data_IF_154640370888
#
_entry.id   IF_154640370888
#
_cell.length_a   1.000
_cell.length_b   1.000
_cell.length_c   1.000
_cell.angle_alpha   90.00
_cell.angle_beta   90.00
_cell.angle_gamma   90.00
#
_symmetry.space_group_name_H-M   'P 1'
#
loop_
_entity.id
_entity.type
_entity.pdbx_description
1 polymer ?
#
# COMPACT_ATOMS: atom_id res chain seq x y z
N UNK A 1 -0.08 -71.94 -32.69
CA UNK A 1 -0.28 -70.50 -31.75
C UNK A 1 0.77 -69.28 -32.37
N UNK A 2 0.18 -68.60 -32.99
CA UNK A 2 0.62 -67.32 -33.49
C UNK A 2 0.75 -65.76 -32.49
N UNK A 3 1.29 -65.76 -31.34
CA UNK A 3 1.29 -64.52 -30.63
C UNK A 3 1.65 -63.38 -31.69
N UNK A 4 0.09 -62.55 -31.78
CA UNK A 4 -0.01 -61.47 -32.65
C UNK A 4 0.58 -60.66 -31.10
N UNK A 5 1.80 -59.79 -31.65
CA UNK A 5 1.97 -58.16 -30.47
C UNK A 5 1.26 -56.89 -30.95
N UNK A 6 0.40 -56.72 -30.62
CA UNK A 6 -0.21 -55.56 -30.96
C UNK A 6 0.65 -54.59 -30.42
N UNK A 7 1.38 -53.31 -31.01
CA UNK A 7 1.92 -51.80 -30.44
C UNK A 7 0.96 -50.94 -30.66
N UNK A 8 1.22 -50.26 -29.39
CA UNK A 8 -0.12 -49.04 -29.23
C UNK A 8 1.31 -48.16 -29.23
N UNK A 9 0.94 -47.43 -30.49
CA UNK A 9 1.53 -46.51 -30.44
C UNK A 9 0.97 -44.85 -30.21
N UNK A 10 1.23 -44.62 -28.88
CA UNK A 10 0.88 -43.47 -28.06
C UNK A 10 1.64 -42.24 -28.58
N UNK A 11 0.71 -41.89 -29.62
CA UNK A 11 1.19 -40.31 -30.16
C UNK A 11 0.75 -39.11 -29.25
N UNK A 12 1.78 -39.16 -28.74
CA UNK A 12 1.48 -37.36 -27.67
C UNK A 12 1.57 -36.53 -28.49
N UNK A 13 0.36 -36.02 -28.77
CA UNK A 13 0.34 -34.64 -29.27
C UNK A 13 0.80 -33.35 -28.16
N UNK A 14 2.38 -33.22 -28.56
CA UNK A 14 2.58 -32.00 -28.30
C UNK A 14 2.40 -31.16 -28.58
N UNK A 15 1.38 -29.85 -27.99
CA UNK A 15 0.54 -28.73 -28.32
C UNK A 15 1.87 -28.11 -27.85
N UNK A 16 2.75 -27.82 -28.97
CA UNK A 16 3.46 -26.70 -29.36
C UNK A 16 2.76 -25.31 -29.33
N UNK A 17 2.35 -24.24 -28.20
CA UNK A 17 2.02 -23.07 -27.99
C UNK A 17 2.82 -22.12 -29.34
N UNK A 18 3.04 -22.12 -29.79
CA UNK A 18 3.38 -21.22 -31.32
C UNK A 18 3.43 -19.97 -30.04
N UNK A 19 4.52 -19.56 -29.50
CA UNK A 19 4.69 -17.97 -28.69
C UNK A 19 5.32 -17.49 -30.49
N UNK A 20 4.80 -16.39 -30.56
CA UNK A 20 5.06 -15.01 -31.47
C UNK A 20 6.38 -15.20 -31.14
N UNK A 21 7.45 -15.21 -31.84
CA UNK A 21 8.60 -14.71 -31.98
C UNK A 21 8.43 -13.15 -32.29
N UNK A 22 7.06 -12.26 -32.46
CA UNK A 22 7.59 -11.21 -32.89
C UNK A 22 6.82 -10.55 -31.58
N UNK A 23 7.34 -10.02 -30.73
CA UNK A 23 7.62 -8.59 -29.42
C UNK A 23 5.89 -7.70 -30.37
N UNK A 24 4.91 -7.98 -29.26
CA UNK A 24 3.38 -7.23 -29.28
C UNK A 24 3.79 -5.43 -29.26
N UNK A 25 2.92 -4.78 -30.25
CA UNK A 25 3.38 -3.00 -30.54
C UNK A 25 2.52 -2.52 -29.34
N UNK A 26 2.23 -3.39 -28.36
CA UNK A 26 1.93 -2.39 -26.73
C UNK A 26 1.44 -3.66 -25.68
N UNK A 27 3.33 -3.79 -25.16
CA UNK A 27 3.72 -4.94 -24.27
C UNK A 27 2.41 -4.59 -23.32
N UNK A 28 1.79 -5.43 -22.75
CA UNK A 28 1.29 -5.65 -21.12
C UNK A 28 2.12 -5.45 -20.20
N UNK A 29 1.74 -4.76 -19.37
CA UNK A 29 2.21 -3.98 -18.10
C UNK A 29 1.01 -4.50 -16.57
N UNK A 30 1.79 -4.50 -15.52
CA UNK A 30 1.15 -4.83 -14.32
C UNK A 30 1.95 -4.10 -13.30
N UNK A 31 1.32 -3.17 -12.50
CA UNK A 31 2.01 -2.54 -11.22
C UNK A 31 0.82 -2.86 -10.27
N UNK A 32 1.52 -3.10 -8.71
CA UNK A 32 0.73 -3.95 -7.50
C UNK A 32 1.21 -3.13 -6.55
N UNK A 33 0.25 -2.70 -6.06
CA UNK A 33 0.81 -2.34 -4.58
C UNK A 33 0.14 -2.47 -3.43
N UNK A 34 1.07 -2.82 -2.09
CA UNK A 34 -0.15 -3.32 -0.93
C UNK A 34 -0.19 -1.28 -0.08
N UNK A 35 -1.23 -1.03 -0.05
CA UNK A 35 -1.78 0.48 0.50
C UNK A 35 -2.14 -0.14 1.54
N UNK A 36 -2.05 0.27 3.30
CA UNK A 36 -2.67 -0.14 4.25
C UNK A 36 -2.68 -1.98 4.05
N UNK A 37 -4.19 -1.88 4.34
CA UNK A 37 -4.46 -3.81 4.02
C UNK A 37 -4.83 -3.84 3.22
N UNK A 38 -4.92 -3.08 1.72
CA UNK A 38 -5.63 -3.63 0.88
C UNK A 38 -4.65 -3.38 -0.58
N UNK A 39 -3.95 -4.79 -1.36
CA UNK A 39 -3.98 -4.84 -2.47
C UNK A 39 -4.51 -3.95 -3.45
N UNK A 40 -3.34 -3.09 -4.29
CA UNK A 40 -4.14 -2.64 -5.83
C UNK A 40 -3.44 -2.57 -6.71
N UNK A 41 -4.16 -3.62 -7.41
CA UNK A 41 -3.58 -3.89 -9.14
C UNK A 41 -3.87 -3.33 -9.96
N UNK A 42 -3.05 -2.83 -10.85
CA UNK A 42 -3.68 -2.54 -12.28
C UNK A 42 -3.04 -3.12 -13.46
N UNK A 43 -3.79 -3.84 -14.07
CA UNK A 43 -3.21 -4.81 -15.70
C UNK A 43 -3.46 -3.81 -17.01
N UNK A 44 -2.76 -3.34 -17.40
CA UNK A 44 -2.50 -2.71 -19.18
C UNK A 44 -1.92 -3.23 -19.78
N UNK A 45 -2.23 -3.27 -21.23
CA UNK A 45 -1.44 -2.74 -22.46
C UNK A 45 -0.82 -1.49 -22.62
N UNK A 46 0.58 -1.53 -22.67
CA UNK A 46 1.23 -0.18 -23.07
C UNK A 46 1.84 0.26 -24.54
N UNK A 47 1.32 1.23 -24.86
CA UNK A 47 1.33 1.68 -26.58
C UNK A 47 2.36 2.93 -25.83
N UNK A 48 2.72 3.31 -27.49
CA UNK A 48 3.82 3.70 -27.32
C UNK A 48 3.52 5.35 -27.86
N UNK A 49 4.27 6.22 -27.65
CA UNK A 49 3.69 7.42 -28.88
C UNK A 49 3.88 7.22 -30.19
N UNK A 50 5.84 6.59 -30.03
CA UNK A 50 6.76 6.99 -31.30
C UNK A 50 6.34 7.74 -31.83
N UNK A 51 6.43 8.88 -31.84
CA UNK A 51 7.05 10.40 -32.53
C UNK A 51 5.19 10.84 -33.08
N UNK A 52 4.09 10.32 -32.41
CA UNK A 52 2.76 10.63 -32.90
C UNK A 52 2.42 11.54 -31.36
N UNK A 53 1.60 12.68 -31.89
CA UNK A 53 0.55 13.28 -30.80
C UNK A 53 -0.42 12.15 -30.57
N UNK A 54 -0.19 12.36 -28.95
CA UNK A 54 -1.27 11.43 -28.18
C UNK A 54 -2.63 11.90 -28.38
N UNK A 55 -2.93 13.09 -27.39
CA UNK A 55 -4.43 13.80 -26.86
C UNK A 55 -4.81 14.70 -28.09
N UNK A 56 -5.82 14.29 -28.37
CA UNK A 56 -6.57 14.71 -29.48
C UNK A 56 -6.11 14.29 -30.76
N UNK A 57 -5.33 13.14 -31.10
CA UNK A 57 -4.52 12.95 -32.10
C UNK A 57 -4.96 11.49 -32.18
N UNK A 58 -3.84 10.77 -31.79
CA UNK A 58 -4.16 9.04 -31.61
C UNK A 58 -5.73 8.65 -30.58
N UNK A 59 -5.36 9.30 -29.13
CA UNK A 59 -6.70 9.23 -28.32
C UNK A 59 -7.27 10.49 -28.59
N UNK A 60 -8.54 10.26 -29.43
CA UNK A 60 -9.41 11.37 -29.67
C UNK A 60 -10.37 11.91 -28.20
N UNK A 61 -9.89 13.49 -28.11
CA UNK A 61 -10.98 14.35 -27.39
C UNK A 61 -12.54 14.23 -27.33
N UNK A 62 -12.95 13.92 -26.30
CA UNK A 62 -14.18 13.54 -25.92
C UNK A 62 -15.15 12.56 -27.02
N UNK A 63 -14.24 11.31 -26.94
CA UNK A 63 -14.40 9.80 -26.96
C UNK A 63 -13.92 9.03 -26.05
N UNK A 64 -14.93 7.91 -25.73
CA UNK A 64 -14.19 6.61 -25.03
C UNK A 64 -13.06 6.07 -25.18
N UNK A 65 -12.44 6.01 -24.59
CA UNK A 65 -11.06 5.15 -24.65
C UNK A 65 -10.65 4.18 -23.77
N UNK A 66 -10.60 2.66 -24.17
CA UNK A 66 -10.36 1.77 -22.91
C UNK A 66 -8.63 1.83 -22.00
N UNK A 67 -8.15 3.55 -21.91
CA UNK A 67 -7.21 3.60 -21.20
C UNK A 67 -6.27 2.69 -21.24
N UNK A 68 -5.66 2.10 -22.50
CA UNK A 68 -4.73 1.25 -22.79
C UNK A 68 -4.69 1.11 -24.44
N UNK A 69 -4.12 -0.46 -25.02
CA UNK A 69 -4.94 -0.88 -25.89
C UNK A 69 -5.09 -2.28 -25.71
N UNK A 70 -5.52 -3.08 -27.28
CA UNK A 70 -6.00 -4.43 -27.27
C UNK A 70 -7.69 -4.53 -26.34
N UNK A 71 -6.80 -5.09 -24.79
CA UNK A 71 -7.58 -5.37 -24.03
C UNK A 71 -8.07 -3.78 -22.97
N UNK A 72 -9.28 -4.22 -22.10
CA UNK A 72 -9.59 -2.46 -21.87
C UNK A 72 -8.21 -3.05 -20.22
N UNK A 73 -7.96 -2.14 -19.94
CA UNK A 73 -7.25 -1.99 -18.65
C UNK A 73 -8.19 -2.21 -17.34
N UNK A 74 -7.28 -3.15 -16.47
CA UNK A 74 -8.55 -3.62 -15.47
C UNK A 74 -7.15 -2.80 -13.96
N UNK A 75 -8.33 -2.60 -13.35
CA UNK A 75 -8.26 -2.05 -11.31
C UNK A 75 -8.64 -2.82 -10.66
N UNK A 76 -7.82 -3.66 -9.84
CA UNK A 76 -8.54 -4.84 -9.44
C UNK A 76 -8.19 -4.13 -7.62
N UNK A 77 -9.20 -3.93 -6.88
CA UNK A 77 -9.13 -4.44 -4.82
C UNK A 77 -9.30 -5.41 -4.74
N UNK A 78 -8.53 -5.56 -3.59
CA UNK A 78 -8.73 -6.77 -2.40
C UNK A 78 -9.26 -7.02 -1.66
N UNK A 79 -9.63 -5.51 -1.08
CA UNK A 79 -10.67 -4.73 0.05
C UNK A 79 -11.91 -3.78 -1.15
N UNK A 80 -12.90 -3.38 -0.05
CA UNK A 80 -13.78 -2.05 -0.24
C UNK A 80 -12.49 -1.29 -1.00
N UNK A 81 -12.92 -0.04 -0.92
CA UNK A 81 -12.52 1.21 -1.04
C UNK A 81 -13.16 2.12 -1.37
N UNK A 82 -12.93 3.65 -1.48
CA UNK A 82 -13.68 4.52 -1.84
C UNK A 82 -12.79 5.46 -2.98
N UNK A 83 -13.79 5.75 -3.65
CA UNK A 83 -13.04 6.59 -5.04
C UNK A 83 -14.53 7.51 -5.39
N UNK A 84 -14.12 9.08 -4.64
CA UNK A 84 -14.66 10.40 -5.52
C UNK A 84 -15.99 9.84 -4.75
N UNK A 85 -16.04 9.72 -3.28
CA UNK A 85 -17.20 9.48 -2.28
C UNK A 85 -18.16 8.24 -2.66
N UNK A 86 -17.76 7.50 -3.45
CA UNK A 86 -18.33 6.15 -3.81
C UNK A 86 -17.76 4.69 -3.34
N UNK A 87 -18.17 4.19 -2.50
CA UNK A 87 -17.93 2.87 -2.26
C UNK A 87 -17.80 1.95 -3.17
N UNK A 88 -16.66 1.26 -3.39
CA UNK A 88 -16.73 0.22 -3.87
C UNK A 88 -16.35 -1.01 -3.76
N UNK A 89 -16.61 -1.91 -3.86
CA UNK A 89 -16.73 -3.14 -3.39
C UNK A 89 -15.24 -4.17 -4.05
N UNK A 90 -14.73 -5.11 -3.35
CA UNK A 90 -13.64 -5.80 -3.68
C UNK A 90 -14.00 -6.24 -4.97
N UNK A 91 -12.68 -6.71 -5.72
CA UNK A 91 -12.91 -6.70 -7.14
C UNK A 91 -12.20 -6.76 -8.79
N UNK A 92 -12.41 -6.68 -9.48
CA UNK A 92 -11.63 -6.15 -10.70
C UNK A 92 -12.38 -5.53 -11.54
N UNK A 93 -12.28 -4.39 -11.95
CA UNK A 93 -12.87 -3.30 -12.65
C UNK A 93 -12.26 -2.98 -14.43
N UNK A 94 -13.29 -2.48 -15.15
CA UNK A 94 -12.36 -2.11 -16.53
C UNK A 94 -12.17 -0.62 -16.10
N UNK A 95 -11.46 -0.22 -16.48
CA UNK A 95 -11.35 1.30 -16.38
C UNK A 95 -10.84 1.61 -18.03
N UNK A 96 -11.72 2.58 -18.23
CA UNK A 96 -11.98 3.63 -19.43
C UNK A 96 -12.04 5.18 -18.79
N UNK A 97 -11.47 6.15 -19.68
CA UNK A 97 -11.56 7.31 -19.49
C UNK A 97 -12.28 8.38 -21.37
N UNK A 98 -12.31 9.07 -20.61
CA UNK A 98 -12.89 10.34 -22.13
C UNK A 98 -11.73 11.61 -21.80
N UNK A 99 -11.01 11.42 -22.70
CA UNK A 99 -9.94 12.64 -22.30
C UNK A 99 -10.64 13.61 -22.90
N UNK A 100 -10.33 15.19 -22.43
CA UNK A 100 -10.48 16.33 -23.04
C UNK A 100 -9.01 17.56 -22.48
N UNK A 101 -9.25 18.12 -23.49
CA UNK A 101 -7.99 19.01 -22.90
C UNK A 101 -8.08 19.42 -21.60
N UNK A 102 -9.04 20.00 -20.74
CA UNK A 102 -9.57 20.60 -19.39
C UNK A 102 -9.69 19.73 -18.69
N UNK A 103 -10.43 18.52 -18.75
CA UNK A 103 -11.00 17.70 -17.99
C UNK A 103 -11.20 16.51 -18.92
N UNK A 104 -10.94 15.42 -17.86
CA UNK A 104 -11.09 13.53 -18.14
C UNK A 104 -12.10 13.66 -17.04
N UNK A 105 -12.80 12.28 -18.16
CA UNK A 105 -14.17 11.62 -16.95
C UNK A 105 -13.29 9.95 -17.20
N UNK A 106 -13.08 9.63 -15.69
CA UNK A 106 -12.44 8.19 -15.41
C UNK A 106 -14.12 7.20 -14.86
N UNK A 107 -13.79 6.30 -15.73
CA UNK A 107 -15.09 5.11 -15.47
C UNK A 107 -14.54 3.92 -15.08
N UNK A 108 -15.27 3.68 -14.19
CA UNK A 108 -15.12 1.71 -13.47
C UNK A 108 -16.31 1.15 -14.07
N UNK A 109 -16.46 0.44 -14.90
CA UNK A 109 -16.89 -1.03 -15.47
C UNK A 109 -17.03 -2.14 -14.93
N UNK A 110 -18.11 -2.73 -15.14
CA UNK A 110 -17.78 -4.34 -14.40
C UNK A 110 -17.89 -5.28 -15.61
N UNK A 111 -17.89 -4.62 -17.00
CA UNK A 111 -17.36 -5.66 -17.64
C UNK A 111 -15.88 -5.34 -18.07
N UNK A 112 -14.91 -6.76 -17.54
CA UNK A 112 -13.51 -7.05 -18.06
C UNK A 112 -13.11 -7.69 -18.85
N UNK A 113 -13.74 -8.12 -19.90
CA UNK A 113 -13.95 -9.01 -20.62
C UNK A 113 -13.86 -7.86 -22.02
N UNK A 114 -13.90 -6.72 -21.92
CA UNK A 114 -14.01 -6.15 -23.73
C UNK A 114 -12.36 -5.86 -24.21
N UNK A 115 -12.43 -6.21 -25.32
CA UNK A 115 -11.30 -5.69 -26.58
C UNK A 115 -11.61 -4.40 -26.91
N UNK A 116 -10.66 -3.29 -27.15
CA UNK A 116 -11.18 -1.96 -27.36
C UNK A 116 -12.15 -1.36 -27.20
N UNK A 117 -13.36 -0.58 -27.42
CA UNK A 117 -14.91 -0.01 -26.74
C UNK A 117 -16.52 0.18 -27.45
N UNK A 118 -16.15 -1.43 -28.54
CA UNK A 118 -17.01 -1.56 -29.69
C UNK A 118 -18.41 -2.05 -28.56
N UNK A 119 -18.07 -3.05 -27.49
CA UNK A 119 -19.09 -3.61 -27.10
C UNK A 119 -18.80 -2.93 -25.31
N UNK A 120 -18.92 -1.64 -25.58
CA UNK A 120 -18.93 -1.10 -24.89
C UNK A 120 -20.26 -0.85 -23.93
N UNK A 121 -20.94 -1.30 -22.83
CA UNK A 121 -22.12 -0.88 -22.21
C UNK A 121 -21.76 0.11 -21.18
N UNK A 122 -22.96 1.60 -20.99
CA UNK A 122 -22.76 2.21 -20.27
C UNK A 122 -23.80 1.76 -18.86
N UNK A 123 -24.52 0.92 -18.75
CA UNK A 123 -25.29 0.51 -18.20
C UNK A 123 -24.73 -0.05 -16.82
N UNK A 124 -23.33 -0.73 -17.51
CA UNK A 124 -22.35 -1.60 -16.39
C UNK A 124 -21.61 -0.80 -16.09
N UNK A 125 -21.56 0.66 -16.16
CA UNK A 125 -20.88 1.55 -15.36
C UNK A 125 -20.97 1.62 -13.83
N UNK A 126 -19.95 1.01 -13.11
CA UNK A 126 -20.29 1.69 -11.75
C UNK A 126 -19.88 2.67 -11.18
N UNK A 127 -19.06 3.73 -11.57
CA UNK A 127 -18.66 4.83 -10.95
C UNK A 127 -18.09 5.56 -12.65
N UNK A 128 -18.54 6.67 -12.44
CA UNK A 128 -18.34 8.16 -13.28
C UNK A 128 -17.83 9.18 -12.62
N UNK A 129 -16.59 9.77 -12.60
CA UNK A 129 -16.57 10.75 -11.95
C UNK A 129 -15.55 11.69 -13.17
N UNK A 130 -14.83 12.80 -12.66
CA UNK A 130 -13.82 13.91 -13.35
C UNK A 130 -12.39 13.97 -12.46
N UNK A 131 -11.52 14.28 -13.51
CA UNK A 131 -10.43 14.62 -12.93
C UNK A 131 -9.67 15.67 -14.11
N UNK A 132 -9.29 16.83 -13.49
CA UNK A 132 -8.15 17.45 -14.29
C UNK A 132 -6.75 16.93 -15.05
N UNK A 133 -6.63 17.24 -16.55
CA UNK A 133 -5.55 16.46 -16.47
C UNK A 133 -4.03 17.86 -16.28
N UNK A 134 -3.19 17.12 -16.01
CA UNK A 134 -1.86 18.18 -15.68
C UNK A 134 -0.54 17.92 -16.38
N UNK A 135 0.29 18.56 -16.05
CA UNK A 135 1.82 18.13 -17.25
C UNK A 135 2.34 17.24 -16.16
N UNK A 136 2.81 16.33 -17.15
CA UNK A 136 3.59 15.45 -16.43
C UNK A 136 4.64 15.61 -16.08
N UNK A 137 5.78 15.19 -14.86
CA UNK A 137 6.74 15.51 -14.70
C UNK A 137 8.47 15.27 -15.72
N UNK A 138 7.61 14.72 -16.28
CA UNK A 138 8.82 13.99 -17.65
C UNK A 138 7.78 13.22 -19.10
N UNK A 139 8.69 13.13 -19.66
CA UNK A 139 8.09 13.04 -20.82
C UNK A 139 8.04 11.60 -20.85
N UNK A 140 6.67 10.77 -21.43
CA UNK A 140 6.44 9.12 -21.27
C UNK A 140 6.10 8.54 -22.61
N UNK A 141 7.17 8.06 -22.89
CA UNK A 141 6.91 7.46 -24.05
C UNK A 141 6.12 6.19 -24.46
N UNK A 142 5.83 5.75 -23.36
CA UNK A 142 4.69 4.52 -22.95
C UNK A 142 3.55 4.90 -22.33
N UNK A 143 2.97 4.54 -22.76
CA UNK A 143 1.41 5.05 -22.00
C UNK A 143 2.29 4.26 -20.49
N UNK A 144 1.81 4.28 -19.13
CA UNK A 144 2.63 4.47 -17.67
C UNK A 144 1.27 4.57 -16.74
N UNK A 145 1.15 3.63 -15.96
CA UNK A 145 0.22 3.88 -14.84
C UNK A 145 1.39 3.54 -13.22
N UNK A 146 0.91 4.04 -12.58
CA UNK A 146 2.04 4.40 -11.40
C UNK A 146 0.56 4.38 -9.74
N UNK A 147 1.07 4.00 -8.95
CA UNK A 147 0.38 3.92 -7.82
C UNK A 147 1.26 4.29 -6.52
N UNK A 148 0.76 5.56 -6.01
CA UNK A 148 1.54 6.04 -5.10
C UNK A 148 0.99 5.59 -3.55
N UNK A 149 1.93 5.43 -2.55
CA UNK A 149 1.16 5.50 -1.21
C UNK A 149 1.40 6.50 -0.02
N UNK A 150 0.13 7.14 0.24
CA UNK A 150 0.11 8.11 1.20
C UNK A 150 -0.64 6.92 2.55
N UNK A 151 -0.16 7.58 3.81
CA UNK A 151 -1.01 7.07 4.93
C UNK A 151 -1.84 5.65 4.42
N UNK A 152 -1.89 4.58 4.52
CA UNK A 152 -3.02 3.85 4.09
C UNK A 152 -3.80 4.36 3.21
N UNK A 153 -4.04 5.33 2.30
CA UNK A 153 -3.91 5.65 1.10
C UNK A 153 -3.47 5.87 -0.45
N UNK A 154 -4.26 5.00 -1.41
CA UNK A 154 -3.46 5.65 -2.61
C UNK A 154 -3.38 6.87 -3.38
N UNK A 155 -3.01 7.01 -4.66
CA UNK A 155 -2.82 7.72 -5.87
C UNK A 155 -2.74 7.14 -6.81
N UNK A 156 -3.81 6.86 -8.03
CA UNK A 156 -3.33 6.47 -8.93
C UNK A 156 -3.25 7.23 -10.11
N UNK A 157 -1.97 6.92 -10.63
CA UNK A 157 -1.44 7.72 -12.26
C UNK A 157 -1.73 7.39 -12.92
N UNK A 158 -2.68 8.32 -14.17
CA UNK A 158 -2.57 7.64 -15.41
C UNK A 158 -1.31 8.56 -16.31
N UNK A 159 -0.12 8.24 -16.92
CA UNK A 159 0.44 9.52 -17.48
C UNK A 159 0.96 8.73 -18.97
N UNK A 160 0.87 9.58 -19.99
CA UNK A 160 1.61 9.30 -21.23
C UNK A 160 2.24 10.65 -22.32
N UNK A 161 3.17 10.73 -22.49
CA UNK A 161 3.54 11.75 -23.29
C UNK A 161 4.00 13.15 -22.05
N UNK A 162 3.67 14.22 -22.36
CA UNK A 162 3.56 15.57 -21.18
C UNK A 162 2.56 15.44 -20.28
N UNK A 163 1.33 14.70 -20.58
CA UNK A 163 -0.24 14.81 -19.90
C UNK A 163 -0.08 13.33 -18.80
N UNK A 164 -0.62 13.94 -17.24
CA UNK A 164 -1.03 12.77 -16.49
C UNK A 164 -2.35 13.44 -16.02
N UNK A 165 -3.20 12.23 -15.70
CA UNK A 165 -4.46 12.50 -14.62
C UNK A 165 -3.88 11.53 -13.18
N UNK A 166 -4.54 12.26 -12.16
CA UNK A 166 -4.55 11.24 -10.96
C UNK A 166 -5.61 11.59 -10.14
N UNK A 167 -5.84 9.78 -9.37
CA UNK A 167 -7.45 10.17 -8.37
C UNK A 167 -6.85 9.68 -7.07
N UNK A 168 -6.98 10.10 -6.27
CA UNK A 168 -7.31 9.42 -4.88
C UNK A 168 -8.20 8.15 -4.80
N UNK A 169 -7.79 7.03 -4.18
CA UNK A 169 -8.32 5.54 -3.51
C UNK A 169 -8.23 5.71 -2.24
N UNK A 170 -9.11 5.87 -1.48
CA UNK A 170 -9.15 5.86 -0.02
C UNK A 170 -9.38 4.26 0.61
N UNK A 171 -8.50 3.46 1.10
CA UNK A 171 -8.84 2.39 1.71
C UNK A 171 -9.69 2.62 3.07
N UNK A 172 -10.40 0.79 3.25
CA UNK A 172 -10.54 1.50 4.75
C UNK A 172 -9.71 0.47 5.71
N UNK A 173 -8.30 0.83 5.88
CA UNK A 173 -7.53 0.63 6.79
C UNK A 173 -7.52 0.70 8.15
N UNK A 174 -7.68 2.17 8.26
CA UNK A 174 -7.56 3.17 9.16
C UNK A 174 -8.91 2.48 10.04
N UNK A 175 -9.86 2.24 9.72
CA UNK A 175 -11.15 1.91 10.39
C UNK A 175 -11.41 -0.06 10.55
N UNK A 176 -11.20 -0.30 9.82
CA UNK A 176 -10.72 -1.81 10.50
C UNK A 176 -9.19 -1.98 11.17
N UNK A 177 -8.36 -1.59 11.64
CA UNK A 177 -7.40 -1.39 12.61
C UNK A 177 -7.99 -0.75 13.79
N UNK A 178 -8.64 -0.38 13.62
CA UNK A 178 -9.27 0.97 14.70
C UNK A 178 -10.89 -0.32 15.70
N UNK A 179 -11.54 -0.58 14.31
CA UNK A 179 -12.33 -2.23 14.83
C UNK A 179 -11.70 -3.04 15.39
N UNK A 180 -10.61 -3.37 14.96
CA UNK A 180 -10.04 -4.82 15.46
C UNK A 180 -9.21 -4.00 17.15
N UNK A 181 -8.44 -3.35 17.15
CA UNK A 181 -8.41 -2.39 18.65
C UNK A 181 -9.44 -2.60 19.20
N UNK A 182 -10.41 -2.10 18.93
CA UNK A 182 -11.54 -1.73 20.07
C UNK A 182 -12.37 -3.24 20.49
N UNK A 183 -11.99 -4.32 19.79
CA UNK A 183 -13.10 -5.45 19.52
C UNK A 183 -11.92 -6.47 20.05
N UNK A 184 -10.55 -6.68 20.20
CA UNK A 184 -9.82 -7.68 20.81
C UNK A 184 -8.62 -7.07 21.57
N UNK A 185 -8.44 -6.10 21.48
CA UNK A 185 -7.11 -5.50 21.74
C UNK A 185 -7.54 -4.60 23.37
N UNK A 186 -8.31 -4.29 23.35
CA UNK A 186 -9.25 -3.07 24.62
C UNK A 186 -9.97 -4.28 25.21
N UNK A 187 -10.65 -4.90 24.54
CA UNK A 187 -11.57 -5.87 25.43
C UNK A 187 -10.60 -7.04 26.22
N UNK A 188 -9.50 -7.41 26.35
CA UNK A 188 -8.12 -8.04 26.21
C UNK A 188 -8.38 -9.76 26.17
N UNK A 189 -9.09 -9.52 25.19
CA UNK A 189 -9.35 -10.87 24.32
C UNK A 189 -8.30 -11.69 23.75
N UNK A 190 -6.72 -10.82 23.54
CA UNK A 190 -5.59 -11.00 22.90
C UNK A 190 -4.88 -11.57 23.77
N UNK A 191 -4.12 -12.51 23.75
CA UNK A 191 -2.97 -12.93 24.58
C UNK A 191 -1.69 -12.84 23.78
N UNK A 192 -1.64 -12.42 22.53
CA UNK A 192 -0.34 -11.83 21.65
C UNK A 192 0.19 -10.74 21.79
N UNK A 193 1.80 -10.38 22.07
CA UNK A 193 2.23 -9.20 22.88
C UNK A 193 2.22 -8.79 21.26
N UNK A 194 2.36 -9.45 20.45
CA UNK A 194 2.91 -8.81 19.13
C UNK A 194 1.69 -8.03 18.51
N UNK A 195 0.61 -8.52 18.65
CA UNK A 195 -0.87 -8.23 17.96
C UNK A 195 -0.46 -6.47 18.95
N UNK A 196 -0.77 -6.74 20.08
CA UNK A 196 -0.75 -4.92 21.03
C UNK A 196 -0.03 -3.99 20.66
N UNK A 197 1.36 -4.86 20.67
CA UNK A 197 3.10 -3.92 19.96
C UNK A 197 2.58 -3.12 18.75
N UNK A 198 2.03 -3.72 17.64
CA UNK A 198 1.89 -3.77 16.17
C UNK A 198 0.76 -2.81 16.19
N UNK A 199 -0.15 -2.81 17.22
CA UNK A 199 -1.59 -1.75 17.27
C UNK A 199 -0.91 -0.54 18.16
N UNK A 200 -0.02 -0.42 18.94
CA UNK A 200 0.49 0.32 19.78
C UNK A 200 1.79 1.05 18.52
N UNK A 201 2.26 0.45 17.73
CA UNK A 201 3.32 1.25 16.43
C UNK A 201 2.19 1.67 15.49
N UNK A 202 1.27 1.44 15.13
CA UNK A 202 0.11 1.82 14.12
C UNK A 202 -0.33 3.31 14.36
N UNK A 203 -0.87 3.24 15.93
CA UNK A 203 -1.10 4.44 16.57
C UNK A 203 -0.20 5.68 16.45
N UNK A 204 1.26 5.22 17.23
CA UNK A 204 2.23 6.04 16.88
C UNK A 204 2.53 6.43 15.75
N UNK A 205 2.74 5.61 14.64
CA UNK A 205 3.39 6.03 13.45
C UNK A 205 2.28 7.20 12.43
N UNK A 206 0.86 6.95 13.09
CA UNK A 206 -0.20 7.44 12.40
C UNK A 206 -0.15 9.04 13.29
N UNK A 207 0.35 9.20 14.24
CA UNK A 207 0.02 10.27 15.08
C UNK A 207 -1.10 10.43 15.76
N UNK A 208 -1.60 9.24 15.90
CA UNK A 208 -3.03 9.55 16.57
C UNK A 208 -2.91 8.73 17.93
N UNK A 209 -3.91 8.66 19.09
CA UNK A 209 -4.21 8.16 20.15
C UNK A 209 -2.73 8.12 20.79
N UNK A 210 -1.90 8.51 20.97
CA UNK A 210 -0.55 8.12 21.70
C UNK A 210 -0.71 7.39 23.29
N UNK A 211 -1.54 8.14 23.81
CA UNK A 211 -2.11 7.12 25.03
C UNK A 211 -2.47 6.08 25.26
N UNK A 212 -3.16 5.67 23.86
CA UNK A 212 -3.56 4.39 23.84
C UNK A 212 -2.45 3.33 23.49
N UNK A 213 -1.77 4.36 22.31
CA UNK A 213 -0.49 3.78 22.00
C UNK A 213 0.75 3.44 22.87
N UNK A 214 0.49 3.86 24.41
CA UNK A 214 1.29 3.81 25.64
C UNK A 214 1.13 2.63 25.77
N UNK A 215 -0.38 2.46 26.66
CA UNK A 215 -1.44 1.52 26.99
C UNK A 215 -1.17 0.06 26.26
N UNK A 216 -1.57 -0.04 25.27
CA UNK A 216 -0.69 -1.19 24.06
C UNK A 216 -0.04 -1.69 24.49
N UNK A 217 1.25 -0.43 24.30
CA UNK A 217 2.73 -1.21 24.60
C UNK A 217 3.03 -1.74 25.61
N UNK A 218 2.32 -1.10 27.19
CA UNK A 218 2.59 -1.48 28.57
C UNK A 218 2.00 -2.77 28.66
N UNK A 219 0.55 -3.55 27.55
CA UNK A 219 0.02 -4.45 27.58
C UNK A 219 1.06 -5.32 26.94
N UNK A 220 1.66 -5.23 25.78
CA UNK A 220 2.75 -6.42 25.03
C UNK A 220 4.30 -6.08 25.82
N UNK A 221 4.60 -5.54 26.53
CA UNK A 221 5.65 -5.49 28.14
C UNK A 221 5.07 -6.47 28.89
N UNK A 222 3.77 -6.21 29.53
CA UNK A 222 3.25 -7.83 30.46
C UNK A 222 3.13 -8.92 29.83
N UNK A 223 2.98 -8.96 28.69
CA UNK A 223 2.94 -10.54 28.12
C UNK A 223 3.89 -10.86 27.90
N UNK A 224 5.46 -10.26 27.36
CA UNK A 224 6.43 -10.57 26.74
C UNK A 224 7.51 -9.27 26.84
N UNK A 225 8.59 -9.56 27.63
CA UNK A 225 9.58 -8.72 28.29
C UNK A 225 10.72 -8.67 27.10
N UNK A 226 10.25 -7.59 25.67
CA UNK A 226 11.01 -7.62 24.47
C UNK A 226 11.80 -6.37 24.47
N UNK A 227 13.19 -6.48 23.94
CA UNK A 227 14.24 -4.85 24.31
C UNK A 227 13.66 -4.08 22.70
N UNK A 228 12.47 -4.81 21.75
CA UNK A 228 12.19 -4.02 20.74
C UNK A 228 11.30 -3.20 21.52
N UNK A 229 10.43 -3.67 22.25
CA UNK A 229 8.99 -3.05 22.84
C UNK A 229 9.20 -1.70 23.95
N UNK A 230 10.78 -2.13 24.41
CA UNK A 230 11.05 -1.37 25.60
C UNK A 230 11.60 0.01 24.76
N UNK A 231 12.25 -0.27 23.55
CA UNK A 231 12.86 1.22 22.62
C UNK A 231 11.26 1.75 22.18
N UNK A 232 10.08 0.89 21.71
CA UNK A 232 9.06 1.84 21.11
C UNK A 232 8.52 2.50 22.56
N UNK A 233 8.42 2.22 23.99
CA UNK A 233 7.55 2.69 24.70
C UNK A 233 8.48 4.16 24.85
N UNK A 234 9.67 4.12 25.08
CA UNK A 234 10.87 5.23 24.81
C UNK A 234 10.18 6.46 24.09
N UNK A 235 10.05 5.98 22.40
CA UNK A 235 9.94 6.64 21.37
C UNK A 235 8.50 7.07 21.84
N UNK A 236 7.21 6.36 22.35
CA UNK A 236 6.11 6.88 22.51
C UNK A 236 5.97 8.04 23.58
N UNK A 237 6.78 7.48 24.39
CA UNK A 237 6.91 8.94 26.09
C UNK A 237 8.22 10.12 25.30
N UNK A 238 8.78 9.98 24.36
CA UNK A 238 9.49 11.01 23.76
C UNK A 238 8.72 12.30 22.97
N UNK A 239 7.71 11.04 22.96
CA UNK A 239 6.62 11.88 21.19
C UNK A 239 5.76 12.53 22.43
N UNK A 240 5.35 12.14 23.42
CA UNK A 240 4.53 12.81 24.21
C UNK A 240 4.90 13.62 25.24
N UNK A 241 6.11 14.21 24.88
CA UNK A 241 7.02 14.41 25.86
C UNK A 241 7.06 14.63 27.64
N UNK A 242 7.43 13.14 27.32
CA UNK A 242 6.92 12.90 28.87
C UNK A 242 8.59 12.25 29.69
N UNK A 243 9.00 13.21 29.81
CA UNK A 243 10.61 12.62 29.76
C UNK A 243 10.76 12.33 30.68
N UNK A 244 10.48 12.40 32.36
CA UNK A 244 10.71 12.06 33.41
C UNK A 244 10.25 10.96 33.22
N UNK A 245 9.17 9.88 32.99
CA UNK A 245 8.46 8.70 32.95
C UNK A 245 9.52 8.02 31.70
N UNK A 246 9.91 9.01 30.68
CA UNK A 246 10.95 7.89 29.54
C UNK A 246 11.65 7.67 30.42
N UNK A 247 12.82 8.55 31.56
CA UNK A 247 14.21 8.29 31.98
C UNK A 247 13.86 7.09 33.37
N UNK A 248 13.21 7.19 33.62
CA UNK A 248 12.36 5.80 34.92
C UNK A 248 12.27 4.88 34.09
N UNK A 249 11.89 4.74 32.96
CA UNK A 249 11.22 3.29 32.03
C UNK A 249 12.65 3.18 31.61
N UNK A 250 14.14 3.64 31.21
CA UNK A 250 15.18 3.53 30.47
C UNK A 250 15.76 2.79 31.02
N UNK A 251 16.00 3.51 32.54
CA UNK A 251 16.57 2.77 34.08
C UNK A 251 16.12 1.74 34.10
N UNK A 252 15.02 1.14 34.42
CA UNK A 252 14.19 -0.45 33.99
C UNK A 252 14.33 -1.29 33.10
N UNK A 253 14.05 -0.30 32.03
CA UNK A 253 14.63 -1.37 30.80
C UNK A 253 16.00 -1.99 31.01
N UNK A 254 17.07 -0.80 30.95
CA UNK A 254 18.60 -0.65 31.19
C UNK A 254 18.96 -2.30 32.15
N UNK A 255 18.39 -2.34 33.45
CA UNK A 255 17.88 -3.09 34.46
C UNK A 255 17.93 -4.78 34.03
N UNK A 256 16.82 -4.75 33.15
CA UNK A 256 16.35 -5.81 32.70
C UNK A 256 17.09 -6.32 31.80
N UNK A 257 17.64 -5.68 30.44
CA UNK A 257 18.78 -5.94 29.47
C UNK A 257 20.02 -6.56 30.15
N UNK A 258 20.74 -6.24 31.31
CA UNK A 258 21.80 -6.39 32.19
C UNK A 258 21.23 -8.01 32.18
N UNK A 259 20.45 -8.18 33.36
CA UNK A 259 20.00 -9.90 33.42
C UNK A 259 19.60 -10.70 32.27
N UNK A 260 19.39 -10.39 30.92
CA UNK A 260 19.19 -11.21 29.97
C UNK A 260 20.43 -12.09 29.62
N UNK A 261 19.89 -13.92 29.84
CA UNK A 261 20.95 -14.48 29.85
C UNK A 261 21.22 -15.02 28.41
N UNK A 262 20.41 -14.74 27.47
CA UNK A 262 20.56 -14.85 26.09
C UNK A 262 21.29 -14.03 25.35
N UNK A 263 21.73 -13.07 25.73
CA UNK A 263 23.04 -11.94 24.85
C UNK A 263 24.18 -12.21 25.73
N UNK A 264 25.16 -11.42 24.72
CA UNK A 264 26.10 -11.47 24.73
C UNK A 264 26.37 -10.11 25.59
N UNK A 265 28.15 -10.30 26.05
CA UNK A 265 28.38 -9.25 26.77
C UNK A 265 28.42 -8.02 26.06
N UNK A 266 28.81 -8.03 24.80
CA UNK A 266 28.98 -6.70 23.91
C UNK A 266 27.31 -6.37 23.65
N UNK A 267 26.20 -7.26 23.43
CA UNK A 267 25.18 -6.76 22.89
C UNK A 267 24.97 -5.78 24.48
N UNK A 268 25.09 -6.32 25.46
CA UNK A 268 24.24 -5.79 26.66
C UNK A 268 25.03 -4.56 27.12
N UNK A 269 26.81 -4.42 26.79
CA UNK A 269 26.75 -3.25 26.62
C UNK A 269 26.81 -2.15 25.49
N UNK A 270 26.21 -2.50 24.51
CA UNK A 270 25.70 -1.48 23.49
C UNK A 270 24.39 -1.63 24.23
N UNK A 271 23.34 -2.33 24.51
CA UNK A 271 22.38 -1.68 25.19
C UNK A 271 22.42 -0.78 26.14
N UNK A 272 22.93 -0.40 26.72
CA UNK A 272 23.48 -0.04 28.01
C UNK A 272 23.92 1.09 27.93
N UNK A 273 24.79 1.51 26.71
CA UNK A 273 25.12 3.03 26.28
C UNK A 273 23.92 3.42 25.01
N UNK A 274 23.18 2.72 24.49
CA UNK A 274 22.07 3.01 23.94
C UNK A 274 20.91 3.96 24.92
N UNK A 275 20.61 3.19 26.49
CA UNK A 275 19.55 3.97 27.31
C UNK A 275 20.28 4.58 27.55
N UNK A 276 21.83 4.61 28.50
CA UNK A 276 22.65 5.75 28.65
C UNK A 276 22.29 7.50 27.78
N UNK A 277 22.93 7.39 26.49
CA UNK A 277 22.29 8.32 25.47
C UNK A 277 21.17 8.82 25.42
N UNK A 278 20.40 7.76 25.92
CA UNK A 278 18.71 8.29 25.84
C UNK A 278 18.04 8.96 26.83
N UNK A 279 18.80 8.88 28.23
CA UNK A 279 18.34 9.20 29.40
C UNK A 279 19.04 10.67 29.47
N UNK A 280 20.41 10.94 28.92
CA UNK A 280 20.87 12.06 28.95
C UNK A 280 20.16 12.86 27.74
N UNK A 281 19.69 12.19 27.20
CA UNK A 281 18.75 13.24 25.97
C UNK A 281 17.54 13.74 27.08
N UNK A 282 16.46 13.03 27.50
CA UNK A 282 15.59 13.09 28.34
C UNK A 282 15.59 14.10 29.34
N UNK A 283 16.60 14.41 30.07
CA UNK A 283 17.61 15.17 31.12
C UNK A 283 17.40 16.43 30.54
N UNK A 284 18.51 16.52 29.18
CA UNK A 284 18.59 17.79 28.63
C UNK A 284 16.80 18.74 28.09
N UNK A 285 16.08 17.90 27.98
CA UNK A 285 14.58 18.56 27.52
C UNK A 285 13.98 18.86 28.68
N UNK A 286 14.42 18.30 30.10
CA UNK A 286 13.66 19.20 31.13
C UNK A 286 14.07 19.71 31.72
N UNK A 287 15.54 20.13 31.41
CA UNK A 287 16.03 21.31 31.94
C UNK A 287 16.02 22.44 30.56
N UNK A 288 15.60 22.17 29.60
CA UNK A 288 15.37 23.44 28.67
C UNK A 288 13.77 23.62 28.95
N UNK A 289 12.84 22.67 29.82
CA UNK A 289 11.61 23.05 29.68
C UNK A 289 11.59 23.91 31.16
N UNK A 290 12.18 23.72 32.30
CA UNK A 290 12.79 24.57 33.76
C UNK A 290 12.90 25.93 33.02
N UNK A 291 13.93 26.13 32.02
CA UNK A 291 14.41 27.51 31.58
C UNK A 291 13.05 28.24 30.93
N UNK A 292 12.47 27.74 30.17
CA UNK A 292 11.39 29.00 29.64
C UNK A 292 10.44 29.00 30.19
N UNK A 293 10.53 28.25 31.85
CA UNK A 293 9.06 28.78 32.39
C UNK A 293 9.46 29.90 33.94
N UNK A 294 10.98 30.09 33.48
CA UNK A 294 11.37 31.35 34.40
C UNK A 294 11.59 32.75 33.72
#
# INVERSE_FOLDING_TARGET
MRTLLIIVFLITTNHLFSQSVFPGLSPKGRIEQTVGLTNIAVDYERPAARGRKVFGELVKYDKLWRTGAGNCTKITFSKPVVIDNKKIDKGTYAVFTIPNANEWTVILNTDTTLYGVASYDEKKDLLRFKVKPEPANRYYESLTMDIDVIPNNAVVYIAWEKTQISFPVETETDKMADAFIQQNLLTGMSKDADEYAAASEYYFYMDKELDRALMLMDRAIAIRKDAWYYRQKLDILEKQMKYQEAIDFANLAMSINRQRTEWDLKTKEQSEKEYKERIEFFKSKLNGKRKSIK
#
